data_IF_523553665978
#
_entry.id   IF_523553665978
#
_cell.length_a   1.000
_cell.length_b   1.000
_cell.length_c   1.000
_cell.angle_alpha   90.00
_cell.angle_beta   90.00
_cell.angle_gamma   90.00
#
_symmetry.space_group_name_H-M   'P 1'
#
loop_
_entity.id
_entity.type
_entity.pdbx_description
1 polymer ?
#
# COMPACT_ATOMS: atom_id res chain seq x y z
N UNK A 1 -13.09 18.65 22.61
CA UNK A 1 -13.65 17.78 22.06
C UNK A 1 -13.18 16.47 22.63
N UNK A 2 -14.46 15.46 22.85
CA UNK A 2 -14.21 14.35 23.20
C UNK A 2 -13.94 13.00 22.36
N UNK A 3 -12.94 12.18 22.05
CA UNK A 3 -13.06 11.49 21.26
C UNK A 3 -14.41 9.88 21.95
N UNK A 4 -14.66 9.49 20.92
CA UNK A 4 -15.76 8.46 21.35
C UNK A 4 -14.92 7.17 20.64
N UNK A 5 -14.33 6.36 20.67
CA UNK A 5 -14.24 4.59 20.17
C UNK A 5 -15.62 3.86 20.22
N UNK A 6 -16.34 3.98 18.89
CA UNK A 6 -17.46 2.87 18.89
C UNK A 6 -17.13 1.46 18.29
N UNK A 7 -16.26 1.13 17.64
CA UNK A 7 -15.78 -0.42 17.90
C UNK A 7 -14.47 -0.36 17.38
N UNK A 8 -13.97 -1.14 17.64
CA UNK A 8 -12.31 -1.43 17.74
C UNK A 8 -12.66 -3.16 16.78
N UNK A 9 -11.66 -3.49 15.32
CA UNK A 9 -11.26 -4.46 14.98
C UNK A 9 -10.26 -4.70 14.64
N UNK A 10 -9.87 -6.20 13.78
CA UNK A 10 -9.04 -6.66 13.28
C UNK A 10 -9.02 -6.08 11.69
N UNK A 11 -8.33 -6.02 10.82
CA UNK A 11 -8.25 -5.87 9.15
C UNK A 11 -7.67 -7.15 8.66
N UNK A 12 -6.66 -8.18 9.07
CA UNK A 12 -6.02 -8.97 8.51
C UNK A 12 -4.58 -9.27 9.65
N UNK A 13 -4.68 -10.56 9.75
CA UNK A 13 -3.70 -11.23 11.12
C UNK A 13 -2.53 -11.49 10.37
N UNK A 14 -1.49 -11.89 11.29
CA UNK A 14 -0.15 -12.03 10.24
C UNK A 14 0.08 -13.36 9.28
N UNK A 15 -0.32 -14.60 10.29
CA UNK A 15 -0.40 -15.62 9.17
C UNK A 15 -1.37 -15.56 7.95
N UNK A 16 -2.29 -14.96 7.70
CA UNK A 16 -3.28 -14.39 6.68
C UNK A 16 -2.56 -14.02 5.55
N UNK A 17 -1.39 -13.16 5.87
CA UNK A 17 -0.26 -12.09 5.13
C UNK A 17 0.96 -13.30 5.05
N UNK A 18 1.49 -14.00 5.75
CA UNK A 18 2.27 -14.90 5.94
C UNK A 18 3.27 -14.58 7.00
N UNK A 19 4.43 -15.73 7.20
CA UNK A 19 4.31 -15.80 8.60
C UNK A 19 4.90 -15.29 9.68
N UNK A 20 5.88 -14.71 8.83
CA UNK A 20 7.10 -13.29 9.12
C UNK A 20 6.61 -11.79 8.54
N UNK A 21 5.53 -11.80 8.30
CA UNK A 21 5.59 -10.48 7.67
C UNK A 21 5.36 -9.11 8.54
N UNK A 22 5.65 -8.10 8.21
CA UNK A 22 5.35 -6.97 8.64
C UNK A 22 4.34 -5.99 8.15
N UNK A 23 3.41 -5.46 8.16
CA UNK A 23 2.38 -4.92 8.28
C UNK A 23 2.52 -3.43 8.12
N UNK A 24 2.73 -2.59 7.39
CA UNK A 24 2.75 -0.77 7.42
C UNK A 24 1.79 0.08 6.31
N UNK A 25 1.76 1.23 6.56
CA UNK A 25 0.94 1.85 5.85
C UNK A 25 -0.41 1.51 5.66
N UNK A 26 -1.29 1.31 6.71
CA UNK A 26 -2.45 1.17 6.19
C UNK A 26 -3.15 2.33 5.75
N UNK A 27 -4.39 2.45 5.03
CA UNK A 27 -5.10 3.29 4.92
C UNK A 27 -6.50 2.41 4.13
N UNK A 28 -8.22 2.94 4.01
CA UNK A 28 -8.93 2.39 3.97
C UNK A 28 -9.52 4.25 3.31
N UNK A 29 -10.77 3.48 2.18
CA UNK A 29 -11.39 3.75 1.50
C UNK A 29 -13.16 3.48 1.84
N UNK A 30 -14.02 4.50 2.02
CA UNK A 30 -15.00 4.49 2.15
C UNK A 30 -16.36 4.57 0.97
N UNK A 31 -16.71 2.99 -0.19
CA UNK A 31 -17.30 3.15 -1.06
C UNK A 31 -18.67 3.82 -0.79
N UNK A 32 -19.15 4.29 -2.21
CA UNK A 32 -20.72 4.61 -2.17
C UNK A 32 -21.79 3.79 -1.67
N UNK A 33 -21.76 2.75 -1.19
CA UNK A 33 -22.39 1.62 -1.10
C UNK A 33 -22.23 1.45 0.92
N UNK A 34 -21.34 1.74 0.94
CA UNK A 34 -21.06 1.47 2.51
C UNK A 34 -19.86 0.72 2.58
N UNK A 35 -19.42 -0.29 1.30
CA UNK A 35 -18.40 -0.65 1.56
C UNK A 35 -16.89 -0.21 2.02
N UNK A 36 -15.77 -0.88 2.67
CA UNK A 36 -14.53 -0.57 3.46
C UNK A 36 -13.87 -1.44 2.75
N UNK A 37 -12.76 -0.40 1.24
CA UNK A 37 -11.42 -0.92 0.64
C UNK A 37 -10.30 -0.44 1.58
N UNK A 38 -9.38 -1.36 2.30
CA UNK A 38 -8.63 -1.10 2.71
C UNK A 38 -7.25 -1.47 2.34
N UNK A 39 -6.12 -0.91 2.30
CA UNK A 39 -4.50 -1.44 1.47
C UNK A 39 -3.52 -1.25 2.54
N UNK A 40 -2.89 -2.12 2.39
CA UNK A 40 -1.31 -1.91 2.96
C UNK A 40 -0.15 -2.51 2.46
N UNK A 41 0.95 -2.22 3.09
CA UNK A 41 1.98 -2.82 2.64
C UNK A 41 2.40 -4.13 3.84
N UNK A 42 2.86 -5.30 2.92
CA UNK A 42 3.55 -6.21 4.12
C UNK A 42 5.37 -6.30 3.29
N UNK A 43 5.76 -6.83 4.03
CA UNK A 43 7.39 -7.53 4.21
C UNK A 43 7.81 -8.17 5.30
N UNK A 44 8.44 -9.10 4.56
CA UNK A 44 9.30 -10.20 5.37
C UNK A 44 9.83 -9.83 6.80
N UNK A 45 10.77 -8.47 6.51
CA UNK A 45 11.45 -8.39 8.11
C UNK A 45 11.34 -6.67 7.92
N UNK A 46 11.20 -5.48 9.02
CA UNK A 46 11.22 -4.56 9.37
C UNK A 46 12.25 -3.76 8.45
N UNK A 47 12.13 -2.93 7.84
CA UNK A 47 13.25 -2.44 6.59
C UNK A 47 13.83 -2.90 5.62
N UNK A 48 13.16 -4.17 5.01
CA UNK A 48 13.38 -4.60 3.87
C UNK A 48 13.00 -3.83 2.97
N UNK A 49 13.70 -4.03 1.67
CA UNK A 49 13.11 -3.72 0.40
C UNK A 49 12.39 -4.90 -0.36
N UNK A 50 11.21 -5.28 0.33
CA UNK A 50 10.24 -5.94 -0.46
C UNK A 50 8.82 -5.96 -0.24
N UNK A 51 8.51 -4.40 -0.07
CA UNK A 51 7.43 -4.00 0.06
C UNK A 51 6.09 -4.53 -1.06
N UNK A 52 5.21 -5.26 -0.94
CA UNK A 52 4.24 -5.94 -1.36
C UNK A 52 3.18 -5.49 -1.49
N UNK A 53 2.42 -4.53 -1.73
CA UNK A 53 0.88 -4.09 -1.29
C UNK A 53 -0.06 -5.02 -1.58
N UNK A 54 -1.16 -4.85 -0.66
CA UNK A 54 -2.24 -5.96 -0.05
C UNK A 54 -3.13 -4.59 -0.45
N UNK A 55 -4.65 -5.80 -0.37
CA UNK A 55 -5.75 -5.32 -0.56
C UNK A 55 -6.85 -6.17 -0.11
N UNK A 56 -7.71 -5.50 0.94
CA UNK A 56 -8.89 -5.85 1.74
C UNK A 56 -9.95 -5.58 1.45
N UNK A 57 -11.40 -6.21 1.36
CA UNK A 57 -12.69 -5.19 1.78
C UNK A 57 -13.10 -6.10 2.62
N UNK A 58 -14.29 -5.38 2.77
CA UNK A 58 -15.33 -5.29 4.09
C UNK A 58 -16.70 -4.95 3.32
N UNK A 59 -17.68 -5.67 3.37
CA UNK A 59 -19.10 -5.13 3.41
C UNK A 59 -19.89 -5.18 4.12
N UNK A 60 -19.74 -4.79 5.09
CA UNK A 60 -20.60 -5.14 6.66
C UNK A 60 -19.99 -4.13 7.54
N UNK A 61 -19.78 -2.79 6.86
CA UNK A 61 -19.09 -2.10 7.90
C UNK A 61 -17.67 -1.79 8.53
N UNK A 62 -16.72 -3.11 8.26
CA UNK A 62 -15.42 -3.50 8.69
C UNK A 62 -15.56 -4.99 10.10
N UNK A 63 -17.05 -5.05 10.29
CA UNK A 63 -17.18 -6.67 11.03
C UNK A 63 -16.61 -7.76 10.67
N UNK A 64 -16.42 -7.79 9.31
CA UNK A 64 -15.72 -9.29 9.03
C UNK A 64 -14.85 -8.42 7.41
N UNK A 65 -13.91 -9.04 7.27
CA UNK A 65 -12.67 -8.95 5.66
C UNK A 65 -12.54 -10.02 5.38
N UNK A 66 -12.73 -9.99 3.98
CA UNK A 66 -12.48 -10.57 2.86
C UNK A 66 -10.56 -11.30 2.99
N UNK A 67 -10.51 -12.22 2.61
CA UNK A 67 -9.08 -12.54 2.60
C UNK A 67 -7.87 -11.48 1.99
N UNK A 68 -6.68 -11.07 2.28
CA UNK A 68 -6.14 -10.63 1.46
C UNK A 68 -5.36 -10.87 0.58
N UNK A 69 -5.78 -9.88 -0.90
CA UNK A 69 -4.77 -9.66 -1.99
C UNK A 69 -3.92 -9.44 -2.29
N UNK A 70 -2.87 -9.35 -3.22
CA UNK A 70 -1.75 -8.69 -3.70
C UNK A 70 -2.33 -8.25 -4.92
N UNK A 71 -1.97 -6.41 -4.93
CA UNK A 71 -2.43 -6.43 -5.82
C UNK A 71 -1.47 -6.71 -7.13
N UNK A 72 -0.38 -6.67 -7.31
CA UNK A 72 0.12 -6.32 -8.35
C UNK A 72 1.56 -7.59 -7.80
N UNK A 73 1.03 -8.95 -8.03
CA UNK A 73 2.47 -10.30 -7.75
C UNK A 73 3.21 -10.18 -8.61
N UNK A 74 2.95 -9.71 -10.05
CA UNK A 74 4.42 -9.48 -11.01
C UNK A 74 5.25 -8.60 -11.04
N UNK A 75 4.84 -7.69 -9.83
CA UNK A 75 5.65 -6.75 -9.47
C UNK A 75 7.01 -7.23 -8.37
N UNK A 76 6.66 -8.05 -7.45
CA UNK A 76 7.50 -8.41 -6.13
C UNK A 76 8.55 -8.85 -6.29
N UNK A 77 9.54 -9.13 -6.99
CA UNK A 77 10.49 -9.74 -7.67
C UNK A 77 11.46 -8.44 -7.82
N UNK A 78 10.47 -6.99 -8.30
CA UNK A 78 11.15 -5.81 -9.00
C UNK A 78 11.07 -4.74 -8.12
N UNK A 79 10.34 -4.13 -7.85
CA UNK A 79 9.51 -3.26 -7.17
C UNK A 79 8.87 -3.41 -5.39
N UNK A 80 9.76 -3.00 -4.46
CA UNK A 80 9.18 -2.35 -3.26
C UNK A 80 8.12 -1.19 -3.68
N UNK A 81 6.79 -1.50 -3.17
CA UNK A 81 5.74 -0.71 -3.13
C UNK A 81 5.39 -0.36 -2.00
N UNK A 82 5.27 1.79 -1.79
CA UNK A 82 4.69 1.70 -0.50
C UNK A 82 3.35 2.71 -0.82
N UNK A 83 2.17 2.91 -0.76
CA UNK A 83 1.68 3.80 -1.05
C UNK A 83 0.06 3.96 -0.64
N UNK A 84 -0.77 5.14 -0.25
CA UNK A 84 -2.21 5.17 -0.02
C UNK A 84 -2.90 5.05 -0.70
N UNK A 85 -4.61 4.71 -0.76
CA UNK A 85 -5.25 4.93 -1.20
C UNK A 85 -6.34 5.61 -0.87
N UNK A 86 -6.59 6.47 -1.87
CA UNK A 86 -8.28 7.69 -1.87
C UNK A 86 -9.37 7.13 -2.82
N UNK A 87 -10.19 8.26 -2.59
CA UNK A 87 -11.02 8.23 -3.54
C UNK A 87 -11.86 9.15 -4.03
N UNK A 88 -11.61 9.30 -4.97
CA UNK A 88 -12.30 10.95 -5.93
C UNK A 88 -13.64 11.01 -5.86
N UNK A 89 -14.20 11.97 -5.81
CA UNK A 89 -15.71 12.00 -5.65
C UNK A 89 -16.53 11.36 -6.83
N UNK A 90 -16.32 11.11 -8.34
CA UNK A 90 -16.88 10.10 -9.29
C UNK A 90 -16.82 8.29 -8.65
N UNK A 91 -15.79 8.28 -7.85
CA UNK A 91 -15.94 6.68 -7.32
C UNK A 91 -14.68 6.48 -7.66
N UNK A 92 -14.08 6.78 -8.42
CA UNK A 92 -12.35 6.11 -8.92
C UNK A 92 -11.98 6.17 -7.41
N UNK A 93 -11.18 4.98 -7.47
CA UNK A 93 -9.76 4.77 -6.13
C UNK A 93 -8.67 4.82 -7.26
N UNK A 94 -7.86 5.16 -6.21
CA UNK A 94 -6.57 5.63 -6.28
C UNK A 94 -5.37 5.38 -5.23
N UNK A 95 -4.48 5.23 -5.71
CA UNK A 95 -3.08 4.52 -5.19
C UNK A 95 -2.17 5.63 -5.31
N UNK A 96 -1.54 6.56 -4.73
CA UNK A 96 -0.40 7.17 -4.74
C UNK A 96 0.92 6.95 -3.67
N UNK A 97 1.97 6.60 -3.66
CA UNK A 97 2.73 6.48 -3.32
C UNK A 97 4.76 6.04 -3.93
N UNK A 98 5.42 5.60 -3.33
CA UNK A 98 6.68 5.40 -4.09
C UNK A 98 6.89 3.94 -4.40
N UNK A 99 7.79 3.90 -5.15
CA UNK A 99 8.34 2.42 -5.76
C UNK A 99 9.58 2.70 -6.12
N UNK A 100 10.21 1.47 -5.00
CA UNK A 100 11.91 1.69 -4.93
C UNK A 100 12.20 0.17 -5.86
N UNK A 101 13.03 0.47 -6.52
CA UNK A 101 13.77 -0.93 -7.02
C UNK A 101 14.66 -2.21 -6.54
N UNK A 102 14.29 -3.06 -6.44
CA UNK A 102 14.99 -4.26 -5.69
C UNK A 102 16.16 -4.73 -6.28
N UNK A 103 17.36 -4.60 -6.44
CA UNK A 103 18.44 -4.53 -6.94
C UNK A 103 19.17 -5.95 -6.53
N UNK A 104 18.81 -6.19 -5.10
CA UNK A 104 19.32 -7.60 -4.43
C UNK A 104 18.48 -8.04 -3.64
N UNK A 105 17.55 -9.21 -3.72
CA UNK A 105 16.75 -9.79 -2.92
C UNK A 105 17.01 -9.84 -1.38
N UNK A 106 16.26 -9.13 -0.24
CA UNK A 106 16.75 -9.07 0.93
C UNK A 106 17.51 -7.90 1.40
N UNK A 107 17.45 -7.05 0.58
CA UNK A 107 18.69 -5.61 0.84
C UNK A 107 17.78 -4.81 1.89
N UNK A 108 18.26 -3.64 2.48
CA UNK A 108 17.34 -3.07 3.26
C UNK A 108 16.51 -1.49 1.75
N UNK A 109 15.72 -0.95 2.52
CA UNK A 109 15.35 0.36 1.46
C UNK A 109 15.95 1.34 2.29
N UNK A 110 16.73 1.24 3.19
CA UNK A 110 17.57 2.40 3.74
C UNK A 110 19.14 2.63 3.05
N UNK A 111 19.42 3.59 3.12
CA UNK A 111 20.82 3.82 2.11
C UNK A 111 21.90 4.56 3.30
N UNK A 112 22.58 3.43 3.65
CA UNK A 112 23.51 4.29 5.08
C UNK A 112 24.39 5.80 4.47
N UNK A 113 24.69 5.32 2.99
CA UNK A 113 25.66 6.46 2.33
C UNK A 113 24.40 7.80 2.23
N UNK A 114 23.06 8.04 2.01
CA UNK A 114 22.23 9.41 2.11
C UNK A 114 21.97 9.43 3.09
N UNK A 115 21.84 8.42 4.27
CA UNK A 115 21.05 8.59 5.98
C UNK A 115 19.73 8.53 5.35
N UNK A 116 19.05 7.64 4.39
CA UNK A 116 17.86 8.05 3.86
C UNK A 116 17.23 7.20 3.16
N UNK A 117 16.19 6.88 2.64
CA UNK A 117 14.90 5.54 1.93
C UNK A 117 16.22 5.86 0.37
N UNK A 118 16.31 4.38 0.23
CA UNK A 118 17.25 4.52 -1.27
C UNK A 118 16.55 5.43 -2.60
N UNK A 119 16.84 5.75 -3.50
CA UNK A 119 16.41 6.01 -4.66
C UNK A 119 14.84 5.86 -4.94
N UNK A 120 14.00 6.47 -5.04
CA UNK A 120 12.46 5.94 -5.44
C UNK A 120 12.51 6.69 -6.41
N UNK A 121 11.02 7.11 -6.96
CA UNK A 121 10.18 7.04 -7.91
C UNK A 121 8.63 7.46 -7.09
N UNK A 122 8.03 7.99 -7.59
CA UNK A 122 6.52 8.51 -7.24
C UNK A 122 5.93 7.61 -8.03
N UNK A 123 4.63 7.35 -7.79
CA UNK A 123 3.68 6.75 -8.93
C UNK A 123 2.42 6.99 -8.42
N UNK A 124 1.70 6.83 -9.33
CA UNK A 124 -0.01 6.86 -8.81
C UNK A 124 -0.74 4.95 -10.01
N UNK A 125 -1.81 4.57 -9.26
CA UNK A 125 -2.50 3.94 -9.96
C UNK A 125 -3.86 3.80 -10.11
N UNK A 126 -4.68 3.30 -10.83
CA UNK A 126 -6.21 3.81 -10.44
C UNK A 126 -6.83 2.24 -10.73
N UNK A 127 -8.32 2.43 -10.22
CA UNK A 127 -9.41 1.32 -10.07
C UNK A 127 -10.60 2.10 -10.66
N UNK A 128 -11.32 1.62 -11.31
CA UNK A 128 -12.59 2.09 -11.56
C UNK A 128 -13.87 1.00 -11.56
N UNK A 129 -13.10 -0.55 -10.77
CA UNK A 129 -14.37 -1.11 -10.54
C UNK A 129 -14.00 -1.51 -8.80
N UNK A 130 -14.33 -0.43 -7.79
CA UNK A 130 -14.02 -0.99 -6.39
C UNK A 130 -12.86 -1.87 -6.15
N UNK A 131 -11.36 -1.63 -6.67
CA UNK A 131 -10.26 -1.97 -6.40
C UNK A 131 -10.27 -3.71 -6.58
N UNK A 132 -11.09 -4.22 -7.36
CA UNK A 132 -11.06 -5.38 -7.85
C UNK A 132 -9.73 -5.67 -8.66
N UNK A 133 -9.72 -4.75 -9.66
CA UNK A 133 -9.04 -4.61 -10.68
C UNK A 133 -7.75 -3.44 -10.79
N UNK A 134 -6.57 -3.04 -11.09
CA UNK A 134 -5.87 -1.87 -10.97
C UNK A 134 -4.68 -1.80 -12.02
N UNK A 135 -5.15 -0.34 -12.61
CA UNK A 135 -4.00 -0.39 -13.29
C UNK A 135 -1.95 -0.50 -13.09
N UNK A 136 -1.43 -0.09 -13.74
CA UNK A 136 -0.16 -0.81 -13.11
C UNK A 136 0.57 0.60 -12.29
N UNK A 137 1.71 0.31 -11.90
CA UNK A 137 2.07 1.76 -10.75
C UNK A 137 2.98 2.65 -11.85
N UNK A 138 2.36 3.76 -12.41
CA UNK A 138 2.61 4.56 -13.71
C UNK A 138 3.48 5.40 -12.92
N UNK A 139 5.08 5.85 -13.26
CA UNK A 139 6.09 6.82 -12.70
C UNK A 139 5.12 8.29 -12.80
N UNK A 140 4.98 8.75 -11.79
CA UNK A 140 5.07 10.54 -11.97
C UNK A 140 6.18 11.60 -12.07
N UNK A 141 5.73 12.24 -13.16
CA UNK A 141 7.26 12.63 -13.59
C UNK A 141 7.15 13.81 -12.56
N UNK A 142 8.53 14.16 -11.63
CA UNK A 142 8.62 14.98 -11.09
C UNK A 142 9.44 16.32 -11.95
N UNK A 143 8.54 17.84 -11.69
CA UNK A 143 9.45 18.88 -12.57
C UNK A 143 10.75 19.34 -11.90
N UNK A 144 11.42 18.79 -11.03
CA UNK A 144 12.82 18.70 -10.48
C UNK A 144 13.27 17.71 -10.35
N UNK A 145 14.36 17.71 -10.97
CA UNK A 145 15.44 17.01 -10.85
C UNK A 145 15.80 16.36 -9.77
N UNK A 146 15.92 14.88 -9.05
CA UNK A 146 16.41 14.67 -8.10
C UNK A 146 15.38 13.13 -7.69
N UNK A 147 15.89 13.32 -6.06
CA UNK A 147 15.04 12.41 -5.54
C UNK A 147 13.84 12.42 -4.76
N UNK A 148 12.82 12.19 -4.95
CA UNK A 148 11.60 12.08 -4.22
C UNK A 148 11.92 11.17 -3.04
N UNK A 149 11.78 11.95 -1.68
CA UNK A 149 11.63 11.83 -0.13
C UNK A 149 10.29 11.72 0.02
N UNK A 150 9.88 10.05 0.66
CA UNK A 150 8.56 10.28 1.18
C UNK A 150 8.18 11.53 2.05
N UNK A 151 7.20 12.18 2.19
CA UNK A 151 7.06 12.98 3.00
C UNK A 151 6.40 12.57 4.24
#
# INVERSE_FOLDING_TARGET
MKLKTFEEGMIARQPEVGPTAVAACSRCAVMDNGDLVCTFSVQEGLGRNDLKKVIVRSSDGGTTWAEPEYIWPHHHDALSLIGSISRAPDGELFLFGIRIPIDTPGESFWSEETEGIKQNTLFHASSTDNGHTWTDPVPLPLPIPGSAEAP
#
